data_IF_868759863693
#
_entry.id   IF_868759863693
#
_cell.length_a   1.000
_cell.length_b   1.000
_cell.length_c   1.000
_cell.angle_alpha   90.00
_cell.angle_beta   90.00
_cell.angle_gamma   90.00
#
_symmetry.space_group_name_H-M   'P 1'
#
loop_
_entity.id
_entity.type
_entity.pdbx_description
1 polymer ?
#
# COMPACT_ATOMS: atom_id res chain seq x y z
N UNK A 1 23.42 -16.96 -11.91
CA UNK A 1 22.15 -17.44 -12.24
C UNK A 1 21.28 -16.09 -12.66
N UNK A 2 20.61 -16.56 -13.88
CA UNK A 2 19.29 -15.27 -14.31
C UNK A 2 18.42 -15.04 -13.36
N UNK A 3 17.80 -13.94 -12.78
CA UNK A 3 16.93 -13.88 -12.34
C UNK A 3 15.38 -14.49 -12.85
N UNK A 4 15.00 -15.27 -11.80
CA UNK A 4 13.69 -15.84 -11.93
C UNK A 4 12.77 -14.78 -12.76
N UNK A 5 12.05 -15.47 -13.68
CA UNK A 5 10.64 -14.25 -13.85
C UNK A 5 9.36 -14.22 -12.63
N UNK A 6 9.10 -13.75 -12.20
CA UNK A 6 8.53 -13.54 -10.61
C UNK A 6 6.64 -12.71 -11.53
N UNK A 7 6.69 -12.20 -12.69
CA UNK A 7 4.96 -12.36 -13.03
C UNK A 7 4.45 -13.55 -13.08
N UNK A 8 3.20 -13.20 -12.95
CA UNK A 8 1.93 -14.57 -12.94
C UNK A 8 1.57 -14.71 -14.96
N UNK A 9 1.68 -13.35 -15.43
CA UNK A 9 1.28 -13.74 -16.95
C UNK A 9 2.73 -13.41 -18.25
N UNK A 10 3.05 -14.72 -18.29
CA UNK A 10 4.23 -14.60 -19.50
C UNK A 10 3.98 -14.20 -20.64
N UNK A 11 5.29 -14.38 -21.77
CA UNK A 11 4.95 -14.82 -22.74
C UNK A 11 3.75 -16.16 -23.05
N UNK A 12 3.05 -16.11 -23.85
CA UNK A 12 2.22 -17.76 -24.46
C UNK A 12 3.12 -17.80 -25.56
N UNK A 13 3.41 -19.25 -25.65
CA UNK A 13 3.77 -20.21 -26.25
C UNK A 13 3.04 -20.12 -27.62
N UNK A 14 3.82 -20.04 -28.76
CA UNK A 14 3.53 -20.61 -30.15
C UNK A 14 2.55 -19.19 -30.57
N UNK A 15 2.63 -18.10 -29.65
CA UNK A 15 1.97 -17.05 -30.18
C UNK A 15 1.62 -16.87 -31.30
N UNK A 16 0.03 -16.09 -32.12
CA UNK A 16 -0.14 -16.01 -33.46
C UNK A 16 -0.89 -14.42 -33.36
N UNK A 17 -0.14 -13.31 -33.81
CA UNK A 17 -1.14 -12.07 -33.66
C UNK A 17 -2.20 -12.05 -34.44
N UNK A 18 -2.16 -12.62 -35.46
CA UNK A 18 -3.14 -12.55 -36.60
C UNK A 18 -4.97 -13.47 -36.03
N UNK A 19 -4.47 -14.80 -35.50
CA UNK A 19 -5.38 -15.50 -35.09
C UNK A 19 -5.43 -14.45 -33.68
N UNK A 20 -5.09 -14.10 -32.63
CA UNK A 20 -5.75 -13.57 -31.50
C UNK A 20 -6.90 -11.89 -32.02
N UNK A 21 -6.00 -11.40 -32.94
CA UNK A 21 -6.81 -10.14 -33.45
C UNK A 21 -8.03 -10.71 -34.07
N UNK A 22 -8.10 -11.61 -35.18
CA UNK A 22 -9.20 -12.16 -35.19
C UNK A 22 -10.12 -12.85 -34.49
N UNK A 23 -9.71 -13.49 -33.15
CA UNK A 23 -10.53 -13.78 -32.23
C UNK A 23 -11.06 -12.98 -31.41
N UNK A 24 -10.44 -11.47 -31.31
CA UNK A 24 -10.97 -11.32 -30.52
C UNK A 24 -12.10 -9.82 -30.91
N UNK A 25 -11.69 -9.74 -32.79
CA UNK A 25 -13.00 -9.06 -34.23
C UNK A 25 -14.30 -9.53 -33.75
N UNK A 26 -14.34 -10.89 -33.44
CA UNK A 26 -15.13 -12.04 -33.82
C UNK A 26 -16.20 -12.25 -32.09
N UNK A 27 -15.18 -11.79 -31.28
CA UNK A 27 -15.84 -11.87 -29.66
C UNK A 27 -16.15 -10.71 -29.54
N UNK A 28 -15.99 -9.62 -30.59
CA UNK A 28 -16.96 -8.04 -30.47
C UNK A 28 -17.94 -7.97 -31.30
N UNK A 29 -18.32 -8.79 -32.32
CA UNK A 29 -19.23 -9.03 -33.48
C UNK A 29 -20.34 -8.77 -32.73
N UNK A 30 -21.61 -8.39 -33.58
CA UNK A 30 -23.03 -8.79 -33.27
C UNK A 30 -23.55 -7.91 -31.69
N UNK A 31 -24.69 -8.77 -31.60
CA UNK A 31 -24.97 -7.69 -30.43
C UNK A 31 -24.48 -7.76 -29.22
N UNK A 32 -23.86 -6.94 -28.19
CA UNK A 32 -22.94 -7.68 -27.14
C UNK A 32 -21.20 -8.05 -27.69
N UNK A 33 -21.23 -8.42 -26.64
CA UNK A 33 -19.69 -9.18 -26.28
C UNK A 33 -19.76 -10.25 -25.92
N UNK A 34 -18.84 -11.72 -26.41
CA UNK A 34 -17.85 -12.35 -25.78
C UNK A 34 -16.70 -12.41 -24.56
N UNK A 35 -17.55 -11.55 -23.85
CA UNK A 35 -16.71 -10.89 -22.46
C UNK A 35 -15.60 -12.03 -21.76
N UNK A 36 -16.34 -13.43 -21.91
CA UNK A 36 -15.34 -13.92 -21.23
C UNK A 36 -14.01 -14.66 -22.58
N UNK A 37 -14.20 -15.00 -23.50
CA UNK A 37 -13.43 -14.93 -24.49
C UNK A 37 -11.93 -13.82 -24.94
N UNK A 38 -12.59 -12.65 -24.73
CA UNK A 38 -11.63 -11.21 -24.43
C UNK A 38 -11.08 -11.05 -23.33
N UNK A 39 -11.67 -11.63 -22.22
CA UNK A 39 -10.97 -11.79 -20.78
C UNK A 39 -9.71 -13.02 -21.03
N UNK A 40 -10.22 -14.05 -21.55
CA UNK A 40 -9.04 -14.95 -21.45
C UNK A 40 -7.99 -15.16 -22.13
N UNK A 41 -8.55 -14.75 -23.10
CA UNK A 41 -7.00 -14.23 -24.12
C UNK A 41 -6.10 -13.20 -24.08
N UNK A 42 -6.87 -11.72 -23.55
CA UNK A 42 -5.84 -10.67 -23.21
C UNK A 42 -5.12 -11.25 -21.97
N UNK A 43 -5.64 -12.20 -20.72
CA UNK A 43 -5.22 -12.14 -19.29
C UNK A 43 -4.07 -13.58 -19.84
N UNK A 44 -4.26 -14.18 -20.91
CA UNK A 44 -3.26 -14.69 -21.46
C UNK A 44 -2.27 -15.02 -22.48
N UNK A 45 -1.54 -13.46 -22.72
CA UNK A 45 -1.27 -12.84 -23.39
C UNK A 45 0.04 -11.64 -22.36
N UNK A 46 1.10 -11.85 -22.97
CA UNK A 46 1.95 -11.03 -22.27
C UNK A 46 1.46 -9.25 -22.71
N UNK A 47 1.89 -8.15 -21.87
CA UNK A 47 2.06 -6.63 -22.79
C UNK A 47 2.61 -6.79 -24.10
N UNK A 48 4.00 -7.30 -24.31
CA UNK A 48 4.41 -7.26 -25.53
C UNK A 48 3.57 -7.90 -27.09
N UNK A 49 3.06 -9.17 -26.34
CA UNK A 49 2.16 -9.65 -27.73
C UNK A 49 0.56 -8.90 -27.23
N UNK A 50 0.71 -8.44 -26.38
CA UNK A 50 -0.59 -7.78 -26.36
C UNK A 50 -1.21 -6.38 -27.83
N UNK A 51 0.18 -5.97 -27.44
CA UNK A 51 0.69 -4.46 -28.53
C UNK A 51 0.85 -5.33 -29.75
N UNK A 52 1.36 -6.32 -29.80
CA UNK A 52 1.70 -7.05 -31.41
C UNK A 52 0.16 -7.38 -32.04
N UNK A 53 -0.93 -8.26 -31.26
CA UNK A 53 -2.39 -7.98 -31.39
C UNK A 53 -2.68 -6.84 -31.66
N UNK A 54 -2.38 -5.64 -31.27
CA UNK A 54 -3.13 -4.20 -31.52
C UNK A 54 -2.47 -4.00 -32.91
N UNK A 55 -1.51 -4.24 -33.07
CA UNK A 55 -1.20 -3.70 -34.59
C UNK A 55 -1.20 -5.01 -35.35
N UNK A 56 -1.95 -5.84 -34.78
CA UNK A 56 -2.49 -6.93 -36.22
C UNK A 56 -3.62 -6.52 -36.56
N UNK A 57 -4.34 -6.28 -34.99
CA UNK A 57 -5.81 -5.98 -35.56
C UNK A 57 -5.85 -4.26 -36.07
N UNK A 58 -5.15 -3.68 -36.14
CA UNK A 58 -4.89 -2.61 -37.25
C UNK A 58 -5.03 -2.87 -38.08
N UNK A 59 -4.07 -3.49 -38.92
CA UNK A 59 -3.16 -3.89 -40.22
C UNK A 59 -4.79 -4.60 -41.28
N UNK A 60 -5.50 -5.70 -40.04
CA UNK A 60 -6.25 -6.55 -41.00
C UNK A 60 -7.80 -6.02 -40.92
N UNK A 61 -8.11 -4.93 -39.67
CA UNK A 61 -9.60 -4.15 -39.93
C UNK A 61 -9.63 -2.36 -39.94
N UNK A 62 -8.12 -2.08 -39.73
CA UNK A 62 -8.15 -0.99 -39.64
C UNK A 62 -8.41 0.09 -38.90
N UNK A 63 -9.31 -0.66 -37.66
CA UNK A 63 -9.69 -0.16 -36.47
C UNK A 63 -8.85 -0.05 -35.66
N UNK A 64 -8.94 0.85 -34.41
CA UNK A 64 -8.03 0.69 -33.05
C UNK A 64 -8.90 -0.28 -32.02
N UNK A 65 -8.25 -1.36 -31.67
CA UNK A 65 -8.70 -1.82 -30.73
C UNK A 65 -8.91 -1.75 -29.20
N UNK A 66 -8.25 -1.01 -29.15
CA UNK A 66 -8.57 0.00 -27.65
C UNK A 66 -10.32 0.34 -27.66
N UNK A 67 -10.17 1.10 -28.88
CA UNK A 67 -11.51 2.14 -29.24
C UNK A 67 -12.26 0.83 -29.51
N UNK A 68 -12.63 0.23 -30.04
CA UNK A 68 -13.57 -0.99 -30.30
C UNK A 68 -13.71 -1.44 -28.55
N UNK A 69 -13.01 -1.96 -27.96
CA UNK A 69 -12.81 -2.67 -26.25
C UNK A 69 -13.49 -1.53 -25.13
N UNK A 70 -13.28 -0.17 -25.91
CA UNK A 70 -13.97 0.75 -24.74
C UNK A 70 -15.41 0.73 -25.43
N UNK A 71 -15.60 0.71 -26.40
CA UNK A 71 -17.25 0.80 -26.49
C UNK A 71 -18.06 -0.24 -26.77
N UNK A 72 -17.95 -1.93 -26.30
CA UNK A 72 -18.35 -2.85 -26.18
C UNK A 72 -18.10 -3.10 -24.73
N UNK A 73 -17.41 -2.60 -24.21
CA UNK A 73 -17.21 -2.97 -22.14
C UNK A 73 -17.75 -1.48 -22.05
N UNK A 74 -18.04 -1.82 -20.44
CA UNK A 74 -18.25 -0.85 -19.63
C UNK A 74 -17.75 -0.87 -18.37
N UNK A 75 -17.71 0.07 -17.28
CA UNK A 75 -17.59 0.17 -15.89
C UNK A 75 -15.71 -0.49 -15.82
N UNK A 76 -15.69 -1.15 -14.25
CA UNK A 76 -14.59 -1.66 -13.81
C UNK A 76 -13.67 -2.17 -14.88
N UNK A 77 -14.60 -3.54 -15.68
CA UNK A 77 -14.28 -4.62 -16.80
C UNK A 77 -13.61 -4.01 -17.71
N UNK A 78 -14.00 -2.73 -18.19
CA UNK A 78 -13.21 -1.86 -19.22
C UNK A 78 -12.68 -1.24 -18.86
N UNK A 79 -12.40 -0.54 -17.01
CA UNK A 79 -11.35 0.05 -17.36
C UNK A 79 -10.14 -1.19 -17.24
N UNK A 80 -10.18 -2.24 -16.19
CA UNK A 80 -8.87 -3.10 -16.34
C UNK A 80 -8.43 -3.91 -17.72
N UNK A 81 -9.66 -3.96 -18.57
CA UNK A 81 -9.19 -4.81 -20.04
C UNK A 81 -8.16 -3.58 -20.52
N UNK A 82 -8.62 -2.88 -20.80
CA UNK A 82 -8.11 -1.74 -21.67
C UNK A 82 -6.76 -0.99 -21.21
N UNK A 83 -6.84 -1.24 -19.39
CA UNK A 83 -5.52 -1.06 -18.57
C UNK A 83 -4.15 -2.39 -19.08
N UNK A 84 -4.70 -3.01 -19.09
CA UNK A 84 -4.07 -4.40 -19.83
C UNK A 84 -3.09 -4.10 -21.27
N UNK A 85 -4.28 -3.34 -22.21
CA UNK A 85 -4.10 -3.19 -23.50
C UNK A 85 -2.85 -2.01 -23.88
N UNK A 86 -2.17 -1.18 -22.65
CA UNK A 86 -1.30 -0.16 -22.98
C UNK A 86 -0.33 -0.21 -22.39
N UNK A 87 0.86 -0.09 -23.02
CA UNK A 87 2.47 -0.53 -22.61
C UNK A 87 2.72 0.09 -21.06
N UNK A 88 3.08 -0.41 -20.43
CA UNK A 88 3.48 -0.09 -18.77
C UNK A 88 3.85 1.29 -18.85
N UNK A 89 4.05 2.08 -19.85
CA UNK A 89 4.72 3.31 -19.24
C UNK A 89 3.25 4.53 -19.78
N UNK A 90 2.50 3.99 -20.63
CA UNK A 90 1.32 4.68 -21.36
C UNK A 90 0.34 4.17 -20.03
N UNK A 91 0.10 3.40 -19.36
CA UNK A 91 -0.64 2.88 -18.21
C UNK A 91 -0.50 4.21 -17.07
N UNK A 92 0.90 4.21 -16.63
CA UNK A 92 1.02 4.61 -15.50
C UNK A 92 0.90 5.88 -16.05
N UNK A 93 1.33 6.99 -17.17
CA UNK A 93 1.34 8.15 -17.72
C UNK A 93 -0.77 8.17 -17.33
N UNK A 94 -1.41 7.27 -18.18
CA UNK A 94 -3.26 7.57 -17.78
C UNK A 94 -3.49 7.58 -16.26
N UNK A 95 -2.47 6.96 -15.34
CA UNK A 95 -3.04 6.89 -13.76
C UNK A 95 -2.25 8.19 -13.32
N UNK A 96 -1.69 8.69 -13.84
CA UNK A 96 -1.13 9.81 -13.05
C UNK A 96 -2.15 11.20 -13.30
N UNK A 97 -2.37 11.19 -15.00
CA UNK A 97 -3.42 11.95 -15.41
C UNK A 97 -4.88 12.23 -15.06
N UNK A 98 -4.95 10.80 -14.57
CA UNK A 98 -6.07 10.67 -13.52
C UNK A 98 -5.99 10.96 -12.30
N UNK A 99 -5.28 10.84 -11.80
CA UNK A 99 -4.91 11.44 -10.44
C UNK A 99 -4.86 12.91 -10.42
N UNK A 100 -4.21 13.44 -11.43
CA UNK A 100 -4.05 15.03 -11.15
C UNK A 100 -5.31 16.25 -12.31
N UNK A 101 -6.02 14.95 -13.04
CA UNK A 101 -7.27 15.99 -13.50
C UNK A 101 -8.33 16.11 -12.59
N UNK A 102 -8.53 17.07 -12.73
CA UNK A 102 -10.44 18.10 -12.06
C UNK A 102 -9.83 18.48 -11.06
N UNK A 103 -11.33 18.19 -9.95
CA UNK A 103 -10.88 19.38 -8.66
C UNK A 103 -10.34 18.43 -7.37
N UNK A 104 -9.40 18.36 -7.41
CA UNK A 104 -8.87 17.78 -6.36
C UNK A 104 -7.80 16.74 -7.00
N UNK A 105 -7.09 15.80 -6.00
CA UNK A 105 -6.01 15.74 -6.70
C UNK A 105 -5.78 13.86 -5.82
N UNK A 106 -5.44 12.71 -6.35
CA UNK A 106 -5.08 11.30 -6.03
C UNK A 106 -3.38 11.52 -5.33
N UNK A 107 -3.55 11.86 -4.10
CA UNK A 107 -2.18 11.53 -3.86
C UNK A 107 -2.00 10.15 -3.64
N UNK A 108 -2.53 9.61 -3.11
CA UNK A 108 -2.19 8.18 -3.26
C UNK A 108 -1.94 7.05 -4.48
N UNK A 109 -2.59 8.03 -5.32
CA UNK A 109 -1.73 7.49 -6.83
C UNK A 109 -0.54 7.73 -6.96
N UNK A 110 -0.07 9.01 -6.60
CA UNK A 110 0.81 9.67 -7.00
C UNK A 110 2.43 9.06 -5.92
N UNK A 111 1.63 8.82 -5.19
CA UNK A 111 2.60 8.70 -4.15
C UNK A 111 3.08 6.69 -4.53
N UNK A 112 2.23 6.03 -5.19
CA UNK A 112 2.11 4.60 -5.05
C UNK A 112 3.09 4.28 -6.45
N UNK A 113 3.22 5.30 -7.62
CA UNK A 113 3.65 5.53 -8.67
C UNK A 113 4.94 5.63 -8.38
N UNK A 114 5.33 7.23 -8.38
CA UNK A 114 6.46 7.70 -7.56
C UNK A 114 7.23 7.35 -6.98
N UNK A 115 7.02 6.41 -5.77
CA UNK A 115 8.11 6.02 -5.14
C UNK A 115 8.47 4.44 -5.30
N UNK A 116 7.67 3.69 -6.37
CA UNK A 116 8.02 2.27 -6.77
C UNK A 116 8.81 2.43 -8.08
N UNK A 117 8.62 3.29 -8.91
CA UNK A 117 9.23 3.01 -10.11
C UNK A 117 10.70 3.41 -10.06
N UNK A 118 11.26 2.60 -10.95
CA UNK A 118 12.80 2.36 -11.04
C UNK A 118 13.16 4.00 -12.23
N UNK A 119 14.56 4.15 -12.07
CA UNK A 119 15.22 5.43 -12.84
C UNK A 119 14.36 5.08 -14.58
N UNK A 120 14.93 3.88 -15.17
CA UNK A 120 14.34 3.67 -16.55
C UNK A 120 12.82 3.75 -16.31
N UNK A 121 11.86 3.43 -15.57
CA UNK A 121 10.37 3.77 -15.38
C UNK A 121 9.63 4.91 -15.53
N UNK A 122 10.85 5.60 -14.86
CA UNK A 122 10.18 7.53 -14.80
C UNK A 122 10.28 8.11 -16.06
N UNK A 123 12.07 7.63 -16.43
CA UNK A 123 12.21 8.09 -17.34
C UNK A 123 11.16 7.67 -18.72
N UNK A 124 10.50 6.41 -18.52
CA UNK A 124 9.35 5.69 -19.77
C UNK A 124 8.20 6.85 -19.55
N UNK A 125 8.07 6.64 -18.53
CA UNK A 125 6.76 7.31 -17.79
C UNK A 125 6.75 8.91 -18.70
N UNK A 126 7.63 9.81 -18.35
CA UNK A 126 7.62 11.09 -18.81
C UNK A 126 7.85 11.08 -19.85
N UNK A 127 8.59 10.24 -20.73
CA UNK A 127 8.42 10.54 -22.03
C UNK A 127 7.03 9.97 -23.21
N UNK A 128 6.46 8.81 -21.89
CA UNK A 128 4.67 8.35 -22.42
C UNK A 128 3.89 9.62 -21.73
N UNK A 129 3.88 10.36 -20.79
CA UNK A 129 3.24 11.30 -20.36
C UNK A 129 3.08 12.34 -21.44
N UNK A 130 4.33 12.60 -21.99
CA UNK A 130 4.94 14.13 -23.20
C UNK A 130 3.69 13.84 -24.68
N UNK A 131 4.05 12.10 -24.93
CA UNK A 131 3.58 12.22 -26.20
C UNK A 131 2.16 11.72 -26.45
N UNK A 132 1.63 11.11 -24.83
CA UNK A 132 -0.19 11.76 -25.18
C UNK A 132 -0.62 12.31 -24.74
N UNK A 133 -0.16 13.35 -24.00
CA UNK A 133 -1.13 14.80 -23.75
C UNK A 133 -0.24 15.82 -24.20
N UNK A 134 0.73 16.05 -24.62
CA UNK A 134 1.26 17.28 -25.32
C UNK A 134 1.92 17.87 -23.84
N UNK A 135 1.99 17.25 -23.26
CA UNK A 135 2.25 17.92 -21.57
C UNK A 135 3.33 17.68 -20.79
N UNK A 136 3.46 18.32 -20.31
CA UNK A 136 5.75 18.14 -19.66
C UNK A 136 4.36 17.84 -17.92
N UNK A 137 4.93 16.72 -17.67
CA UNK A 137 4.37 15.95 -16.24
C UNK A 137 4.95 16.92 -15.06
N UNK A 138 6.30 17.06 -15.15
CA UNK A 138 6.74 17.92 -13.81
C UNK A 138 6.17 19.09 -13.74
N UNK A 139 5.61 19.85 -14.63
CA UNK A 139 5.43 20.88 -14.48
C UNK A 139 4.00 20.92 -13.96
N UNK A 140 2.89 19.54 -14.27
CA UNK A 140 1.76 19.26 -14.24
C UNK A 140 1.82 18.70 -13.03
N UNK A 141 2.22 18.17 -12.14
CA UNK A 141 2.55 17.83 -10.82
C UNK A 141 3.31 19.13 -9.78
N UNK A 142 3.56 20.08 -10.50
CA UNK A 142 4.35 21.31 -9.70
C UNK A 142 2.99 21.58 -9.02
N UNK A 143 1.72 22.14 -10.30
CA UNK A 143 0.75 22.51 -10.43
C UNK A 143 0.02 22.18 -9.42
N UNK A 144 -0.71 21.13 -9.11
CA UNK A 144 -1.26 20.05 -8.68
C UNK A 144 -0.78 20.08 -6.86
N UNK A 145 0.84 19.97 -6.57
CA UNK A 145 0.77 19.76 -5.78
C UNK A 145 1.56 21.10 -4.68
N UNK A 146 2.32 20.93 -3.43
CA UNK A 146 2.65 21.59 -2.63
C UNK A 146 3.77 21.28 -1.82
N UNK A 147 4.51 22.06 -0.75
CA UNK A 147 5.11 21.80 0.08
C UNK A 147 6.15 21.19 -0.14
N UNK A 148 6.90 20.22 0.91
CA UNK A 148 7.69 19.20 0.77
C UNK A 148 7.11 17.61 0.42
N UNK A 149 5.84 17.61 0.41
CA UNK A 149 5.46 16.61 -0.75
C UNK A 149 5.71 16.56 -1.75
N UNK A 150 5.41 17.83 -2.89
CA UNK A 150 5.79 18.68 -4.12
C UNK A 150 7.33 18.09 -4.57
N UNK A 151 8.23 18.94 -3.05
CA UNK A 151 9.95 18.98 -3.81
C UNK A 151 10.04 17.45 -4.02
N UNK A 152 9.67 16.34 -2.73
CA UNK A 152 9.84 14.76 -3.03
C UNK A 152 9.52 14.24 -4.17
N UNK A 153 8.35 14.55 -4.73
CA UNK A 153 7.96 14.26 -5.56
C UNK A 153 8.85 14.69 -7.01
N UNK A 154 8.99 15.91 -6.79
CA UNK A 154 9.88 16.05 -8.39
C UNK A 154 11.42 15.53 -8.02
N UNK A 155 12.05 15.41 -7.01
CA UNK A 155 13.38 14.20 -7.07
C UNK A 155 13.13 13.32 -7.48
N UNK A 156 11.80 12.38 -6.95
CA UNK A 156 11.84 11.10 -7.52
C UNK A 156 11.05 10.93 -8.90
N UNK A 157 10.81 12.05 -10.11
CA UNK A 157 10.38 12.42 -11.26
C UNK A 157 12.05 12.38 -11.90
N UNK A 158 12.78 13.14 -11.03
CA UNK A 158 14.36 12.87 -12.21
C UNK A 158 14.73 11.84 -12.67
N UNK A 159 14.36 10.76 -11.60
CA UNK A 159 14.83 9.21 -12.22
C UNK A 159 16.06 9.11 -12.05
N UNK A 160 16.88 9.69 -11.33
CA UNK A 160 18.28 9.58 -11.37
C UNK A 160 19.07 9.08 -9.62
N UNK A 161 18.57 8.54 -9.29
CA UNK A 161 18.63 7.59 -8.08
C UNK A 161 19.95 7.29 -8.47
N UNK A 162 21.53 7.07 -7.44
CA UNK A 162 21.82 6.15 -7.26
C UNK A 162 22.08 5.21 -7.75
N UNK A 163 22.76 4.19 -9.05
CA UNK A 163 22.49 2.92 -9.05
C UNK A 163 22.93 1.89 -7.86
N UNK A 164 23.24 0.80 -7.95
CA UNK A 164 23.34 -0.02 -7.02
C UNK A 164 24.70 -0.43 -7.04
N UNK A 165 25.81 -0.37 -6.62
CA UNK A 165 27.33 -0.29 -6.41
C UNK A 165 27.59 -0.75 -5.18
N UNK A 166 29.31 -0.89 -5.18
CA UNK A 166 30.09 -1.34 -3.91
C UNK A 166 29.31 -0.15 -2.79
N UNK A 167 28.84 -0.73 -1.56
CA UNK A 167 28.49 -0.03 -0.79
C UNK A 167 30.17 0.06 0.38
N UNK A 168 30.35 1.72 0.16
CA UNK A 168 30.55 2.01 1.75
C UNK A 168 29.84 1.65 3.16
N UNK A 169 30.72 1.29 3.77
CA UNK A 169 30.63 1.33 4.96
C UNK A 169 30.99 2.36 6.03
N UNK A 170 31.76 3.21 5.49
CA UNK A 170 32.05 4.77 6.67
C UNK A 170 30.54 5.36 6.09
N UNK A 171 29.96 5.38 4.34
CA UNK A 171 29.06 6.39 4.20
C UNK A 171 27.84 6.21 4.69
N UNK A 172 27.60 4.89 4.62
CA UNK A 172 26.56 4.11 5.84
C UNK A 172 26.46 4.61 7.23
N UNK A 173 27.40 4.42 7.95
CA UNK A 173 27.43 5.01 9.55
C UNK A 173 27.52 6.40 9.13
N UNK A 174 27.73 7.29 8.08
CA UNK A 174 27.93 8.51 8.17
C UNK A 174 26.01 8.90 7.72
N UNK A 175 25.51 8.28 6.59
CA UNK A 175 24.15 8.45 6.63
C UNK A 175 23.34 8.33 7.65
N UNK A 176 23.03 7.08 8.10
CA UNK A 176 22.93 6.40 9.46
C UNK A 176 22.99 7.82 10.65
N UNK A 177 23.75 8.19 10.84
CA UNK A 177 24.03 9.16 11.77
C UNK A 177 23.34 10.49 11.28
N UNK A 178 23.76 11.30 9.85
CA UNK A 178 22.83 11.88 9.55
C UNK A 178 21.70 12.15 9.47
N UNK A 179 20.89 10.93 9.17
CA UNK A 179 19.65 10.87 9.42
C UNK A 179 19.43 10.77 10.91
N UNK A 180 19.83 10.37 11.49
CA UNK A 180 19.27 10.55 13.13
C UNK A 180 19.74 12.05 13.51
N UNK A 181 20.78 12.61 13.59
CA UNK A 181 20.74 13.62 14.19
C UNK A 181 19.48 14.95 13.58
N UNK A 182 19.13 14.49 11.65
CA UNK A 182 18.29 15.25 11.08
C UNK A 182 16.76 15.18 12.05
N UNK A 183 16.33 13.74 12.17
CA UNK A 183 15.32 13.67 13.09
C UNK A 183 15.21 13.42 14.65
N UNK A 184 15.40 12.29 15.31
CA UNK A 184 15.45 12.02 16.76
C UNK A 184 16.44 12.74 17.75
N UNK A 185 17.21 13.23 17.13
CA UNK A 185 18.10 14.02 17.82
C UNK A 185 17.34 15.57 18.04
N UNK A 186 16.75 15.67 17.40
CA UNK A 186 16.23 17.32 17.56
C UNK A 186 14.82 17.28 17.39
N UNK A 187 13.86 18.50 17.88
CA UNK A 187 12.46 19.06 17.93
C UNK A 187 12.01 18.88 16.56
N UNK A 188 11.45 18.16 15.96
CA UNK A 188 10.76 18.42 14.56
C UNK A 188 12.35 17.45 13.79
N UNK A 189 11.63 17.64 12.53
CA UNK A 189 12.50 17.16 11.77
C UNK A 189 13.08 18.09 10.33
N UNK A 190 14.58 17.73 9.89
CA UNK A 190 14.76 18.42 8.25
C UNK A 190 14.19 17.65 7.53
N UNK A 191 13.61 18.07 7.09
CA UNK A 191 12.85 17.38 5.52
C UNK A 191 13.63 17.32 4.55
N UNK A 192 14.55 18.28 4.49
CA UNK A 192 15.50 18.90 3.49
C UNK A 192 16.66 17.30 3.47
N UNK A 193 17.19 17.14 4.23
CA UNK A 193 17.66 16.01 4.63
C UNK A 193 17.64 14.84 4.17
N UNK A 194 16.12 14.49 4.90
CA UNK A 194 15.47 13.56 4.34
C UNK A 194 14.93 13.11 3.08
N UNK A 195 14.76 14.41 2.11
CA UNK A 195 14.31 14.34 0.69
C UNK A 195 15.68 13.87 0.05
N UNK A 196 16.68 14.70 0.40
CA UNK A 196 18.16 14.31 0.24
C UNK A 196 19.08 12.94 0.16
N UNK A 197 18.59 12.59 1.21
CA UNK A 197 19.44 11.26 1.33
C UNK A 197 18.54 9.93 0.69
N UNK A 198 16.97 9.77 0.81
CA UNK A 198 15.97 9.13 0.06
C UNK A 198 16.02 9.05 -0.61
N UNK A 199 15.98 10.22 -1.49
CA UNK A 199 16.03 10.50 -3.13
C UNK A 199 16.75 9.96 -4.04
N UNK A 200 18.20 10.49 -3.50
CA UNK A 200 19.15 10.21 -4.12
C UNK A 200 20.24 8.77 -4.07
N UNK A 201 20.33 8.56 -3.01
CA UNK A 201 21.18 7.01 -2.62
C UNK A 201 20.79 5.89 -3.02
N UNK A 202 21.80 5.11 -3.42
CA UNK A 202 20.99 3.41 -3.74
C UNK A 202 20.41 3.26 -3.22
N UNK A 203 19.50 2.03 -3.90
CA UNK A 203 18.42 1.08 -2.44
C UNK A 203 19.38 -0.16 -2.11
N UNK A 204 20.31 -0.47 -2.49
CA UNK A 204 21.22 -1.31 -1.24
C UNK A 204 21.90 -0.44 -0.39
N UNK A 205 22.30 0.91 -0.65
CA UNK A 205 23.10 1.70 0.20
C UNK A 205 21.92 2.08 1.35
N UNK A 206 21.03 2.50 1.07
CA UNK A 206 19.58 2.75 2.18
C UNK A 206 19.37 1.82 2.75
N UNK A 207 19.28 0.21 2.19
CA UNK A 207 18.91 -1.03 3.18
C UNK A 207 19.57 -0.98 4.05
N UNK A 208 20.82 -0.68 3.96
CA UNK A 208 21.63 -1.05 4.94
C UNK A 208 21.96 0.11 6.08
N UNK A 209 21.93 1.57 5.57
CA UNK A 209 21.55 2.64 6.36
C UNK A 209 20.31 2.59 7.42
N UNK A 210 19.18 1.38 6.68
CA UNK A 210 18.17 1.39 7.60
C UNK A 210 18.78 0.85 8.88
N UNK A 211 19.28 -0.53 8.38
CA UNK A 211 19.46 -1.36 9.44
C UNK A 211 20.43 -0.43 10.62
N UNK A 212 21.67 -0.23 10.27
CA UNK A 212 22.58 0.91 11.17
C UNK A 212 21.60 1.69 11.64
N UNK A 213 20.83 2.45 11.45
CA UNK A 213 20.11 3.63 11.88
C UNK A 213 19.29 3.29 13.06
N UNK A 214 18.78 2.04 12.68
CA UNK A 214 17.86 0.89 13.76
C UNK A 214 18.80 0.42 15.53
N UNK A 215 20.06 0.97 14.72
CA UNK A 215 21.06 0.35 16.21
C UNK A 215 21.29 1.90 16.78
N UNK A 216 21.58 2.85 16.08
CA UNK A 216 21.69 4.18 16.42
C UNK A 216 20.44 4.46 17.56
N UNK A 217 19.15 4.68 16.73
CA UNK A 217 18.26 5.27 17.13
C UNK A 217 17.31 4.86 17.95
N UNK A 218 17.69 2.97 18.41
CA UNK A 218 16.71 2.32 18.75
C UNK A 218 14.74 2.22 18.43
N UNK A 219 15.16 2.44 17.54
CA UNK A 219 13.76 2.94 16.69
C UNK A 219 14.18 2.66 14.80
N UNK A 220 13.01 1.78 14.44
CA UNK A 220 13.22 2.25 12.67
C UNK A 220 12.60 3.60 12.13
N UNK A 221 13.41 3.53 11.36
CA UNK A 221 13.11 4.83 10.56
C UNK A 221 11.75 5.61 9.88
N UNK A 222 10.57 3.94 9.93
CA UNK A 222 9.53 4.45 9.46
C UNK A 222 8.89 4.91 10.73
N UNK A 223 9.04 4.26 12.14
CA UNK A 223 8.68 4.95 13.05
C UNK A 223 9.04 6.17 13.50
N UNK A 224 10.37 6.62 12.84
CA UNK A 224 10.86 8.00 13.50
C UNK A 224 9.99 8.84 12.53
N UNK A 225 9.32 8.54 11.48
CA UNK A 225 9.11 9.26 10.37
C UNK A 225 7.34 9.63 10.75
N UNK A 226 7.03 8.56 11.20
CA UNK A 226 5.40 8.32 11.81
C UNK A 226 5.40 9.48 12.63
N UNK A 227 6.04 10.00 13.68
CA UNK A 227 6.72 10.10 14.82
C UNK A 227 6.11 11.80 14.73
N UNK A 228 7.58 12.08 13.56
CA UNK A 228 7.96 13.49 12.95
C UNK A 228 7.26 14.22 12.21
N UNK A 229 6.91 13.88 10.99
CA UNK A 229 5.88 13.94 10.22
C UNK A 229 4.44 13.52 9.75
N UNK A 230 3.76 14.66 8.83
CA UNK A 230 2.33 14.11 9.09
C UNK A 230 1.70 14.34 7.56
N UNK A 231 0.59 14.24 7.39
CA UNK A 231 -0.02 14.33 5.86
C UNK A 231 0.52 13.89 4.72
N UNK A 232 0.57 14.31 3.47
CA UNK A 232 1.06 13.66 2.80
C UNK A 232 2.43 13.25 2.33
N UNK A 233 2.91 14.34 3.04
CA UNK A 233 4.60 14.06 2.93
C UNK A 233 4.92 13.00 3.66
N UNK A 234 4.38 12.63 4.99
CA UNK A 234 4.22 11.56 5.47
C UNK A 234 4.86 10.28 4.71
N UNK A 235 3.15 10.39 4.16
CA UNK A 235 2.80 9.01 3.22
C UNK A 235 3.55 9.02 2.42
N UNK A 236 3.91 9.85 1.68
CA UNK A 236 4.92 9.53 0.76
C UNK A 236 6.53 8.80 1.33
N UNK A 237 7.17 9.94 2.49
CA UNK A 237 8.41 9.15 2.71
C UNK A 237 8.09 8.04 3.40
N UNK A 238 7.31 7.39 3.90
CA UNK A 238 6.47 6.04 4.39
C UNK A 238 6.77 5.25 3.47
N UNK A 239 6.16 5.65 2.27
CA UNK A 239 6.44 4.82 0.97
C UNK A 239 7.33 4.28 0.20
N UNK A 240 8.03 5.33 0.01
CA UNK A 240 9.60 5.40 -0.40
C UNK A 240 10.61 4.79 0.47
N UNK A 241 10.53 5.16 1.91
CA UNK A 241 11.14 3.68 2.72
C UNK A 241 10.49 2.05 2.63
N UNK A 242 9.16 2.24 2.48
CA UNK A 242 8.60 0.56 2.22
C UNK A 242 9.20 0.07 0.85
N UNK A 243 9.24 1.17 -0.17
CA UNK A 243 9.86 0.71 -1.59
C UNK A 243 11.22 0.13 -1.76
N UNK A 244 11.91 0.87 -1.22
CA UNK A 244 13.21 0.73 -0.68
C UNK A 244 13.39 -0.58 0.09
N UNK A 245 12.89 -0.90 0.63
CA UNK A 245 12.92 -2.31 1.36
C UNK A 245 12.53 -3.20 0.92
N UNK A 246 11.26 -2.93 0.30
CA UNK A 246 10.46 -4.64 -0.36
C UNK A 246 9.17 -3.44 -1.04
N UNK A 247 9.31 -3.80 -2.29
CA UNK A 247 8.55 -3.07 -3.00
C UNK A 247 6.80 -4.23 -2.96
N UNK A 248 7.51 -5.72 -3.29
CA UNK A 248 6.40 -6.56 -3.03
C UNK A 248 5.58 -6.73 -1.68
N UNK A 249 6.20 -6.29 -0.68
CA UNK A 249 5.54 -5.60 0.75
C UNK A 249 4.83 -4.78 0.79
N UNK A 250 5.47 -3.74 -0.42
CA UNK A 250 4.50 -2.10 -0.27
C UNK A 250 3.16 -2.70 -1.42
N UNK A 251 3.63 -3.12 -2.28
CA UNK A 251 2.19 -3.35 -3.02
C UNK A 251 1.14 -4.24 -2.37
N UNK A 252 1.98 -5.17 -1.37
CA UNK A 252 0.93 -6.40 -0.70
C UNK A 252 -0.32 -5.45 0.08
N UNK A 253 0.71 -4.64 1.26
CA UNK A 253 -0.09 -3.58 1.51
C UNK A 253 -1.09 -2.45 1.06
N UNK A 254 -0.78 -2.13 0.29
CA UNK A 254 -1.96 -1.12 -0.64
C UNK A 254 -2.88 -1.48 -1.39
N UNK A 255 -2.36 -3.53 -2.14
CA UNK A 255 -3.58 -4.45 -2.19
C UNK A 255 -4.64 -4.53 -0.66
N UNK A 256 -4.02 -5.01 0.24
CA UNK A 256 -4.49 -5.27 1.32
C UNK A 256 -5.84 -4.00 1.95
N UNK A 257 -5.15 -2.17 1.56
CA UNK A 257 -5.81 -1.47 2.28
C UNK A 257 -6.66 -1.00 0.91
N UNK A 258 -6.77 -1.67 -0.38
CA UNK A 258 -7.70 -1.10 -1.01
C UNK A 258 -8.96 -1.97 -1.23
N UNK A 259 -8.72 -3.35 -0.25
CA UNK A 259 -9.79 -4.37 -0.03
C UNK A 259 -10.54 -4.47 1.05
N UNK A 260 -9.90 -3.88 2.42
CA UNK A 260 -10.33 -3.97 3.32
C UNK A 260 -10.98 -2.96 3.69
N UNK A 261 -12.00 -3.92 4.26
CA UNK A 261 -13.65 -3.03 4.86
C UNK A 261 -14.64 -3.21 3.97
N UNK A 262 -15.56 -2.39 4.27
CA UNK A 262 -16.93 -2.45 3.37
C UNK A 262 -16.60 -1.55 2.19
N UNK A 263 -16.71 -2.53 0.68
CA UNK A 263 -15.95 -1.61 -0.63
C UNK A 263 -15.01 -1.30 -0.75
N UNK A 264 -14.80 -1.94 -2.24
CA UNK A 264 -12.96 -1.71 -2.60
C UNK A 264 -12.61 -0.42 -3.00
N UNK A 265 -11.38 -0.03 -3.37
CA UNK A 265 -10.48 1.26 -4.14
C UNK A 265 -10.48 0.41 -5.72
N UNK A 266 -11.09 0.13 -6.24
CA UNK A 266 -10.97 -0.38 -7.16
C UNK A 266 -10.24 0.43 -8.58
N UNK A 267 -9.85 1.29 -8.46
CA UNK A 267 -8.58 2.30 -9.24
C UNK A 267 -7.61 1.31 -9.01
N UNK A 268 -7.01 1.25 -7.71
CA UNK A 268 -6.12 1.13 -6.82
C UNK A 268 -5.96 -0.49 -6.97
N UNK A 269 -7.12 -1.44 -6.90
CA UNK A 269 -6.90 -2.34 -7.32
C UNK A 269 -6.36 -2.76 -8.52
N UNK A 270 -7.31 -2.55 -9.61
CA UNK A 270 -6.67 -2.22 -10.87
C UNK A 270 -5.24 -1.96 -11.16
N UNK A 271 -4.87 -0.62 -10.69
CA UNK A 271 -3.27 -0.20 -11.25
C UNK A 271 -2.16 -1.28 -10.86
N UNK A 272 -2.31 -1.44 -9.86
CA UNK A 272 -1.30 -2.64 -9.12
C UNK A 272 -1.39 -3.67 -9.92
N UNK A 273 -2.72 -4.23 -10.21
CA UNK A 273 -2.82 -5.58 -10.17
C UNK A 273 -2.19 -5.89 -12.03
N UNK A 274 -3.03 -4.71 -12.84
CA UNK A 274 -2.31 -4.21 -14.41
C UNK A 274 -0.67 -4.46 -14.13
N UNK A 275 0.08 -3.27 -13.09
CA UNK A 275 1.16 -2.81 -13.28
C UNK A 275 2.14 -3.63 -12.85
N UNK A 276 1.96 -4.78 -12.29
CA UNK A 276 2.74 -5.81 -11.16
C UNK A 276 3.26 -6.94 -11.91
N UNK A 277 1.86 -7.69 -12.55
CA UNK A 277 1.24 -8.89 -13.14
C UNK A 277 2.44 -9.48 -13.98
N UNK A 278 3.44 -8.64 -14.88
CA UNK A 278 4.15 -9.29 -15.48
C UNK A 278 5.92 -8.55 -14.66
N UNK A 279 5.82 -8.42 -13.79
CA UNK A 279 7.06 -7.94 -12.67
C UNK A 279 7.37 -8.75 -11.32
N UNK A 280 6.26 -8.42 -10.76
CA UNK A 280 6.65 -9.45 -8.92
C UNK A 280 5.13 -9.71 -8.39
N UNK A 281 4.39 -10.12 -9.08
CA UNK A 281 2.88 -10.34 -8.44
C UNK A 281 3.14 -12.30 -7.66
N UNK A 282 3.99 -12.67 -8.06
CA UNK A 282 4.29 -13.79 -7.00
C UNK A 282 5.18 -13.57 -5.97
N UNK A 283 5.81 -12.50 -6.50
CA UNK A 283 6.55 -12.52 -4.80
C UNK A 283 5.42 -11.59 -3.73
N UNK A 284 4.43 -10.44 -4.25
CA UNK A 284 3.48 -9.64 -3.63
C UNK A 284 2.77 -11.03 -3.20
N UNK A 285 2.10 -11.97 -3.76
CA UNK A 285 1.28 -13.07 -2.95
C UNK A 285 2.11 -13.82 -2.22
N UNK A 286 2.75 -14.14 -2.09
CA UNK A 286 4.13 -14.45 -0.91
C UNK A 286 3.87 -13.68 0.10
N UNK A 287 4.37 -12.40 0.04
CA UNK A 287 3.95 -11.51 0.86
C UNK A 287 2.87 -10.72 1.85
N UNK A 288 1.80 -10.78 0.62
CA UNK A 288 0.41 -10.38 1.39
C UNK A 288 0.07 -11.53 1.97
N UNK A 289 0.27 -12.78 1.84
CA UNK A 289 -0.11 -13.99 2.34
C UNK A 289 0.50 -14.23 4.16
N UNK A 290 1.90 -13.86 4.36
CA UNK A 290 2.84 -13.56 5.06
C UNK A 290 2.40 -12.49 5.87
N UNK A 291 1.41 -11.63 5.64
CA UNK A 291 1.21 -10.53 6.62
C UNK A 291 -0.31 -10.49 7.13
N UNK A 292 -1.14 -11.01 6.05
CA UNK A 292 -2.27 -10.81 6.48
C UNK A 292 -3.12 -12.67 6.61
N UNK A 293 -2.27 -13.34 6.98
CA UNK A 293 -3.80 -14.78 7.44
C UNK A 293 -4.38 -15.47 6.17
N UNK A 294 -4.61 -14.38 4.75
CA UNK A 294 -5.49 -14.98 3.46
C UNK A 294 -4.47 -14.75 2.18
N UNK A 295 -4.74 -15.57 1.35
CA UNK A 295 -4.58 -15.18 -0.31
C UNK A 295 -4.69 -13.90 -0.51
N UNK A 296 -4.40 -13.59 -1.60
CA UNK A 296 -4.34 -12.16 -1.90
C UNK A 296 -5.64 -12.63 -3.36
N UNK A 297 -5.75 -13.77 -3.96
CA UNK A 297 -6.71 -14.42 -4.36
C UNK A 297 -8.01 -14.33 -3.85
N UNK A 298 -8.01 -15.55 -2.39
CA UNK A 298 -9.05 -14.95 -1.93
C UNK A 298 -9.83 -13.99 -1.34
N UNK A 299 -8.83 -12.94 -0.81
CA UNK A 299 -9.53 -11.25 -0.79
C UNK A 299 -9.96 -11.07 -1.63
N UNK A 300 -9.56 -10.93 -3.42
CA UNK A 300 -9.74 -10.72 -4.37
C UNK A 300 -11.63 -11.53 -4.68
N UNK A 301 -11.57 -12.63 -4.62
CA UNK A 301 -12.58 -13.49 -5.15
C UNK A 301 -13.77 -12.94 -3.85
N UNK A 302 -13.85 -12.19 -3.01
CA UNK A 302 -14.23 -12.15 -1.56
C UNK A 302 -15.05 -10.44 -1.91
N UNK A 303 -14.12 -9.47 -2.52
CA UNK A 303 -14.66 -8.70 -2.32
C UNK A 303 -14.81 -8.18 -3.74
N UNK A 304 -14.88 -8.83 -4.73
CA UNK A 304 -14.93 -8.20 -6.43
C UNK A 304 -16.23 -9.51 -6.78
N UNK A 305 -16.84 -9.63 -8.43
CA UNK A 305 -17.58 -9.93 -8.66
C UNK A 305 -17.89 -10.19 -10.21
N UNK A 306 -18.33 -11.09 -11.03
CA UNK A 306 -18.15 -10.85 -12.13
C UNK A 306 -17.12 -11.10 -13.08
N UNK A 307 -17.37 -10.61 -14.41
CA UNK A 307 -15.93 -10.73 -15.28
C UNK A 307 -14.75 -9.90 -14.72
N UNK A 308 -14.94 -8.65 -13.84
CA UNK A 308 -14.15 -8.01 -13.26
C UNK A 308 -13.18 -8.53 -12.47
N UNK A 309 -14.34 -9.70 -11.76
CA UNK A 309 -13.54 -11.01 -10.83
C UNK A 309 -13.06 -11.94 -11.84
N UNK A 310 -12.95 -12.18 -12.28
CA UNK A 310 -12.11 -13.36 -12.99
C UNK A 310 -10.98 -12.85 -13.50
N UNK A 311 -11.55 -11.57 -13.98
CA UNK A 311 -9.86 -10.68 -14.75
C UNK A 311 -8.94 -10.40 -13.65
N UNK A 312 -9.46 -10.15 -12.44
CA UNK A 312 -8.18 -10.08 -11.49
C UNK A 312 -7.78 -11.32 -11.54
N UNK A 313 -8.58 -12.15 -10.71
CA UNK A 313 -8.44 -13.75 -10.87
C UNK A 313 -7.01 -13.86 -11.43
N UNK A 314 -7.27 -13.82 -13.26
CA UNK A 314 -6.31 -14.42 -13.49
C UNK A 314 -4.87 -13.51 -13.86
N UNK A 315 -4.70 -12.57 -13.04
CA UNK A 315 -3.73 -11.90 -13.16
C UNK A 315 -3.26 -12.28 -11.51
N UNK A 316 -3.64 -12.36 -10.52
CA UNK A 316 -3.59 -12.75 -9.35
C UNK A 316 -2.31 -14.08 -9.45
N UNK A 317 -3.31 -14.82 -10.59
CA UNK A 317 -2.82 -16.57 -10.48
C UNK A 317 -3.79 -17.29 -9.60
N UNK A 318 -2.94 -18.34 -8.83
CA UNK A 318 -3.89 -18.93 -7.97
C UNK A 318 -3.91 -18.79 -6.65
N UNK A 319 -4.40 -19.76 -5.76
CA UNK A 319 -4.82 -19.43 -4.07
C UNK A 319 -3.35 -19.67 -3.25
N UNK A 320 -2.47 -20.62 -3.88
CA UNK A 320 -1.08 -20.72 -3.00
C UNK A 320 -1.41 -21.60 -1.55
N UNK A 321 -2.85 -22.57 -1.46
CA UNK A 321 -3.01 -22.88 -0.48
C UNK A 321 -2.33 -23.97 -0.10
N UNK A 322 -1.42 -24.46 -1.15
CA UNK A 322 -0.31 -25.39 -0.36
C UNK A 322 1.20 -24.65 -0.70
N UNK A 323 1.42 -24.22 0.57
CA UNK A 323 2.70 -23.50 0.71
C UNK A 323 3.86 -24.57 0.81
N UNK A 324 4.31 -23.48 -1.14
CA UNK A 324 5.81 -24.07 -1.43
C UNK A 324 6.92 -23.24 -0.23
N UNK A 325 7.93 -23.47 -0.51
CA UNK A 325 9.41 -22.89 0.07
C UNK A 325 8.75 -21.62 -0.12
N UNK A 326 9.27 -20.92 0.60
CA UNK A 326 9.75 -18.93 0.47
C UNK A 326 10.64 -18.89 -0.48
N UNK A 327 10.42 -18.46 -1.53
CA UNK A 327 11.03 -17.87 -2.45
C UNK A 327 12.28 -16.75 -1.58
N UNK A 328 13.04 -16.33 -2.07
CA UNK A 328 14.21 -15.96 -1.33
C UNK A 328 14.19 -14.02 -0.66
N UNK A 329 12.81 -13.57 -2.14
CA UNK A 329 11.89 -12.24 -1.57
C UNK A 329 11.35 -12.26 -0.17
N UNK A 330 10.81 -13.10 -0.12
CA UNK A 330 10.17 -13.54 1.02
C UNK A 330 9.95 -14.49 2.05
N UNK A 331 11.42 -14.84 2.28
CA UNK A 331 12.24 -15.30 3.28
C UNK A 331 13.21 -14.22 3.72
N UNK A 332 13.74 -13.48 3.33
CA UNK A 332 14.16 -12.61 3.38
C UNK A 332 13.34 -11.60 4.47
N UNK A 333 12.58 -11.00 3.82
CA UNK A 333 11.23 -10.18 4.50
C UNK A 333 10.97 -11.17 5.67
N UNK A 334 10.25 -12.88 6.03
CA UNK A 334 9.79 -13.39 6.89
C UNK A 334 11.00 -13.41 7.99
N UNK A 335 12.45 -13.38 7.58
CA UNK A 335 13.81 -13.15 9.02
C UNK A 335 13.43 -11.80 8.98
N UNK A 336 13.76 -11.20 8.43
CA UNK A 336 13.62 -9.46 8.85
C UNK A 336 12.41 -9.29 9.89
N UNK A 337 11.37 -9.06 9.40
CA UNK A 337 10.28 -9.48 10.63
C UNK A 337 10.67 -10.04 11.55
N UNK A 338 10.64 -11.06 11.85
CA UNK A 338 11.28 -11.67 13.28
C UNK A 338 12.24 -10.97 13.92
N UNK A 339 13.54 -10.90 13.16
CA UNK A 339 14.30 -10.11 13.59
C UNK A 339 14.44 -8.71 14.14
N UNK A 340 13.57 -8.17 13.72
CA UNK A 340 13.24 -6.46 14.21
C UNK A 340 12.20 -6.91 15.21
N UNK A 341 11.17 -7.99 15.51
CA UNK A 341 10.60 -8.17 16.40
C UNK A 341 11.16 -8.61 17.24
N UNK A 342 12.34 -9.06 17.56
CA UNK A 342 13.10 -9.74 18.14
C UNK A 342 13.90 -8.52 19.46
N UNK A 343 14.45 -8.03 18.00
CA UNK A 343 15.29 -6.50 18.88
C UNK A 343 14.62 -5.28 19.23
N UNK A 344 13.46 -4.74 18.87
CA UNK A 344 12.88 -3.56 18.90
C UNK A 344 12.04 -3.63 20.50
N UNK A 345 12.61 -2.86 21.21
CA UNK A 345 12.09 -2.29 22.13
C UNK A 345 11.19 -1.64 22.42
N UNK A 346 9.73 -2.38 22.91
CA UNK A 346 8.47 -2.43 22.50
C UNK A 346 8.11 -1.56 23.83
N UNK A 347 7.83 0.02 24.08
CA UNK A 347 7.08 0.44 24.90
C UNK A 347 5.84 -0.05 24.90
N UNK A 348 5.49 -0.96 25.58
CA UNK A 348 4.14 -0.86 25.57
C UNK A 348 3.15 0.17 26.90
N UNK A 349 2.39 1.05 26.54
CA UNK A 349 1.31 2.15 26.85
C UNK A 349 -0.07 1.80 27.33
N UNK A 350 -0.37 1.20 28.31
CA UNK A 350 -1.84 1.41 28.09
C UNK A 350 -3.08 2.34 27.61
N UNK A 351 -3.93 2.48 28.02
CA UNK A 351 -4.84 3.26 27.52
C UNK A 351 -5.60 3.95 28.59
N UNK A 352 -5.94 2.87 29.43
CA UNK A 352 -6.10 3.75 30.94
C UNK A 352 -5.08 4.10 32.15
N UNK A 353 -4.56 4.97 32.41
CA UNK A 353 -3.69 5.60 33.56
C UNK A 353 -4.52 5.81 34.65
N UNK A 354 -3.51 5.71 36.20
CA UNK A 354 -4.35 6.18 37.09
C UNK A 354 -4.77 7.67 36.91
N UNK A 355 -5.87 7.42 37.53
CA UNK A 355 -6.27 8.78 37.62
C UNK A 355 -5.84 10.06 38.73
N UNK A 356 -5.62 11.32 38.17
CA UNK A 356 -5.06 12.47 39.32
C UNK A 356 -5.92 12.55 40.42
N UNK A 357 -5.07 13.37 41.35
CA UNK A 357 -6.35 13.39 42.62
C UNK A 357 -7.28 12.54 43.22
N UNK A 358 -6.98 11.36 42.60
CA UNK A 358 -7.96 9.79 42.99
C UNK A 358 -8.33 10.30 44.93
N UNK A 359 -9.69 10.13 44.49
CA UNK A 359 -10.26 9.99 46.12
C UNK A 359 -11.81 8.88 46.06
N UNK A 360 -11.10 7.50 46.52
CA UNK A 360 -12.10 6.60 46.58
C UNK A 360 -13.28 6.89 47.07
N UNK A 361 -13.67 7.65 48.23
CA UNK A 361 -14.56 7.98 48.76
C UNK A 361 -15.67 9.05 48.30
N UNK A 362 -15.33 9.87 47.09
CA UNK A 362 -15.90 10.66 46.44
C UNK A 362 -16.39 9.75 45.21
N UNK A 363 -15.52 9.14 44.72
CA UNK A 363 -15.95 8.28 43.59
C UNK A 363 -16.86 6.77 44.48
N UNK A 364 -17.02 6.63 45.34
CA UNK A 364 -18.06 5.61 45.84
C UNK A 364 -19.44 6.34 46.27
N UNK A 365 -19.45 7.58 46.44
CA UNK A 365 -20.26 7.95 46.42
C UNK A 365 -21.19 8.69 45.14
N UNK A 366 -20.47 8.97 44.40
CA UNK A 366 -20.58 9.30 42.83
C UNK A 366 -21.61 8.28 42.39
N UNK A 367 -20.87 6.87 42.11
CA UNK A 367 -21.80 5.87 41.79
C UNK A 367 -22.69 5.11 43.31
N UNK A 368 -22.53 5.44 44.08
CA UNK A 368 -23.97 4.85 44.63
C UNK A 368 -24.71 5.92 44.22
N UNK A 369 -24.97 7.57 44.26
CA UNK A 369 -25.81 8.50 43.91
C UNK A 369 -26.22 7.71 42.25
N UNK A 370 -25.57 7.54 41.53
CA UNK A 370 -25.98 6.92 40.32
C UNK A 370 -26.97 5.80 39.90
N UNK A 371 -26.06 4.78 41.08
CA UNK A 371 -27.32 4.03 40.82
C UNK A 371 -28.67 3.89 42.13
N UNK A 372 -28.83 5.01 42.46
CA UNK A 372 -29.70 5.09 43.87
C UNK A 372 -31.23 5.28 42.86
N UNK A 373 -32.33 5.05 43.09
CA UNK A 373 -33.43 5.29 42.12
C UNK A 373 -34.50 4.32 41.45
N UNK A 374 -35.54 5.00 40.83
CA UNK A 374 -35.31 4.09 39.53
C UNK A 374 -35.37 5.10 38.14
N UNK A 375 -34.28 4.13 37.33
CA UNK A 375 -33.37 4.42 36.60
C UNK A 375 -31.98 4.56 36.98
N UNK A 376 -31.09 4.85 36.10
CA UNK A 376 -29.58 4.46 36.23
C UNK A 376 -28.77 5.68 35.90
N UNK A 377 -27.79 6.32 36.11
CA UNK A 377 -27.01 7.82 35.67
C UNK A 377 -25.45 6.66 35.23
N UNK A 378 -26.13 6.00 33.49
CA UNK A 378 -24.74 5.08 33.18
C UNK A 378 -23.77 6.48 33.18
N UNK A 379 -23.77 7.67 32.34
CA UNK A 379 -22.47 8.85 32.37
C UNK A 379 -21.77 8.58 33.56
N UNK A 380 -22.12 8.98 34.46
CA UNK A 380 -21.41 9.32 35.76
C UNK A 380 -20.94 8.39 35.83
N UNK A 381 -21.25 6.82 35.69
CA UNK A 381 -20.87 5.15 36.18
C UNK A 381 -19.74 5.10 35.13
N UNK A 382 -19.72 5.35 33.58
CA UNK A 382 -18.97 5.39 32.62
C UNK A 382 -17.74 6.31 33.07
N UNK A 383 -18.07 7.53 33.46
CA UNK A 383 -16.95 8.70 33.17
C UNK A 383 -15.96 8.36 34.80
N UNK A 384 -16.77 7.45 35.59
CA UNK A 384 -15.71 7.05 36.90
C UNK A 384 -15.03 5.69 36.49
N UNK A 385 -15.36 4.73 35.97
CA UNK A 385 -14.86 3.48 35.97
C UNK A 385 -14.09 3.59 34.88
N UNK A 386 -14.17 3.93 33.85
CA UNK A 386 -13.11 4.19 32.36
C UNK A 386 -12.29 4.95 32.88
N UNK A 387 -11.97 5.83 33.38
CA UNK A 387 -10.74 6.98 33.76
C UNK A 387 -9.63 6.25 35.15
N UNK A 388 -10.23 5.43 35.84
CA UNK A 388 -9.80 4.46 36.89
C UNK A 388 -8.63 3.69 36.33
N UNK A 389 -7.29 3.52 36.51
CA UNK A 389 -7.17 2.43 36.76
C UNK A 389 -7.74 0.96 37.62
N UNK A 390 -7.19 -0.07 37.49
CA UNK A 390 -7.72 -1.38 37.79
C UNK A 390 -7.34 -1.41 39.49
N UNK A 391 -6.24 -0.77 40.19
CA UNK A 391 -5.96 -0.84 41.11
C UNK A 391 -7.03 0.46 41.73
N UNK A 392 -7.12 1.90 41.20
CA UNK A 392 -8.44 2.44 41.90
C UNK A 392 -9.62 1.60 41.77
N UNK A 393 -9.92 1.40 40.87
CA UNK A 393 -11.33 0.41 40.86
C UNK A 393 -11.54 -0.27 42.04
N UNK A 394 -10.19 -1.30 42.01
CA UNK A 394 -10.65 -2.10 43.90
C UNK A 394 -10.49 -1.53 44.82
N UNK A 395 -9.97 -0.04 45.20
CA UNK A 395 -9.71 0.80 46.17
C UNK A 395 -11.30 1.27 46.09
N UNK A 396 -11.75 1.96 44.84
CA UNK A 396 -13.28 2.32 45.20
C UNK A 396 -14.24 1.25 45.82
N UNK A 397 -14.11 0.27 45.35
CA UNK A 397 -14.94 -1.37 45.35
C UNK A 397 -15.07 -1.68 46.67
N UNK A 398 -13.48 -1.73 47.35
CA UNK A 398 -13.45 -1.82 48.95
C UNK A 398 -14.06 -0.84 49.97
N UNK A 399 -14.05 0.72 49.22
CA UNK A 399 -14.15 2.26 50.47
C UNK A 399 -16.05 2.05 49.67
N UNK A 400 -16.87 1.71 48.64
CA UNK A 400 -17.90 1.67 48.54
C UNK A 400 -18.59 0.34 48.95
N UNK A 401 -18.16 -1.11 49.78
CA UNK A 401 -18.91 -1.85 50.23
C UNK A 401 -18.88 -1.17 51.99
N UNK A 402 -17.65 -0.87 52.22
CA UNK A 402 -17.16 0.25 53.33
C UNK A 402 -18.23 0.98 54.01
N UNK A 403 -18.69 2.08 52.86
CA UNK A 403 -19.88 2.71 53.03
C UNK A 403 -20.90 2.78 53.05
N UNK A 404 -21.32 1.59 52.32
CA UNK A 404 -22.62 1.36 51.56
C UNK A 404 -22.89 -0.24 52.08
N UNK A 405 -22.35 -0.79 52.50
CA UNK A 405 -22.27 -2.38 52.20
C UNK A 405 -23.21 -2.81 53.57
N UNK A 406 -24.11 -3.49 53.80
CA UNK A 406 -25.12 -3.95 54.89
C UNK A 406 -24.45 -4.56 55.61
N UNK A 407 -24.35 -4.62 57.11
CA UNK A 407 -24.06 -5.90 58.17
C UNK A 407 -25.31 -6.68 57.92
N UNK A 408 -25.77 -7.95 57.20
CA UNK A 408 -26.98 -8.55 57.49
C UNK A 408 -26.63 -8.86 59.19
N UNK A 409 -27.53 -8.16 59.93
CA UNK A 409 -27.79 -9.21 60.86
C UNK A 409 -28.45 -10.15 60.96
N UNK A 410 -28.07 -11.53 61.64
CA UNK A 410 -29.34 -12.79 61.21
C UNK A 410 -29.95 -12.51 62.79
N UNK A 411 -31.10 -12.54 62.63
CA UNK A 411 -31.72 -12.38 64.15
C UNK A 411 -31.82 -13.70 64.42
N UNK A 412 -31.31 -13.90 65.60
CA UNK A 412 -31.22 -15.12 66.43
C UNK A 412 -32.71 -16.19 66.72
#
# INVERSE_FOLDING_TARGET
MGKEFRGTIADQPDFDAGSDAEALYNAMKGFGSDKEAILDLITSRSNAQRQKIRAAYKSQYGKDLIDDLKYELTGKFERLIVGLMRTPAYHDAKEIKDAIKGAGTDEKCLIEILASRTNEQIHNLVAAYKDAYGRDLEEDVIGDTSGHFRKMLIVLLQGTREEDDVVSEDLVEQDAQDLYDAGEAQWGTDEAKFIMLLGNRSVTHLQLVFDEYEKIAEKSIEDSIKSELSGDFERLMLAVVQCIRSKPMFFAKCLYKSMKGLGTADNTLIRIMVSRSETDMLDIRECFRLRYEKSLYNMIQDDTSGEYKRTLLKLCGGDDDIAGEFFPEAAQIAYKMWETSSMTKVQLRGTVRPYQNFDPASDAKALRKAMKGFGTDEDTIIDNVTQRSNAQRQEIRRIFKSLFGRVRHCPA
#
